data_IF_119273721858
#
_entry.id   IF_119273721858
#
_cell.length_a   1.000
_cell.length_b   1.000
_cell.length_c   1.000
_cell.angle_alpha   90.00
_cell.angle_beta   90.00
_cell.angle_gamma   90.00
#
_symmetry.space_group_name_H-M   'P 1'
#
loop_
_entity.id
_entity.type
_entity.pdbx_description
1 polymer ?
#
# COMPACT_ATOMS: atom_id res chain seq x y z
N UNK A 1 4.85 -15.52 -9.84
CA UNK A 1 4.27 -14.42 -9.31
C UNK A 1 3.64 -14.28 -10.51
N UNK A 2 2.65 -13.20 -10.07
CA UNK A 2 1.83 -12.24 -11.12
C UNK A 2 2.25 -11.08 -10.81
N UNK A 3 2.31 -10.06 -12.11
CA UNK A 3 3.28 -8.86 -11.92
C UNK A 3 2.35 -7.45 -12.74
N UNK A 4 1.86 -7.76 -14.17
CA UNK A 4 0.97 -7.63 -15.26
C UNK A 4 -0.33 -6.85 -14.22
N UNK A 5 -0.22 -5.63 -14.26
CA UNK A 5 -1.31 -4.50 -13.48
C UNK A 5 -3.09 -5.01 -14.07
N UNK A 6 -2.60 -5.42 -15.48
CA UNK A 6 -4.33 -5.83 -15.86
C UNK A 6 -4.80 -7.37 -15.21
N UNK A 7 -3.85 -8.03 -15.09
CA UNK A 7 -4.22 -9.11 -14.61
C UNK A 7 -4.42 -9.36 -13.43
N UNK A 8 -3.32 -8.63 -12.30
CA UNK A 8 -4.22 -8.00 -11.29
C UNK A 8 -5.30 -7.74 -10.85
N UNK A 9 -5.63 -6.56 -11.21
CA UNK A 9 -7.15 -5.77 -11.51
C UNK A 9 -8.31 -6.89 -11.95
N UNK A 10 -8.17 -7.59 -12.75
CA UNK A 10 -8.84 -8.70 -13.26
C UNK A 10 -9.35 -9.64 -12.13
N UNK A 11 -8.18 -10.27 -11.43
CA UNK A 11 -7.89 -11.54 -10.52
C UNK A 11 -8.95 -10.76 -9.19
N UNK A 12 -7.79 -10.11 -8.93
CA UNK A 12 -8.57 -9.03 -7.63
C UNK A 12 -9.64 -9.14 -7.78
N UNK A 13 -10.38 -8.47 -8.25
CA UNK A 13 -12.13 -8.70 -8.26
C UNK A 13 -12.80 -10.06 -8.60
N UNK A 14 -12.16 -10.91 -9.18
CA UNK A 14 -12.86 -12.18 -9.42
C UNK A 14 -12.69 -12.75 -8.16
N UNK A 15 -11.24 -12.37 -7.24
CA UNK A 15 -11.24 -12.69 -6.35
C UNK A 15 -12.03 -12.33 -4.59
N UNK A 16 -12.39 -11.45 -5.15
CA UNK A 16 -12.69 -10.15 -4.07
C UNK A 16 -13.92 -10.98 -2.76
N UNK A 17 -14.49 -11.60 -3.25
CA UNK A 17 -15.22 -12.18 -2.63
C UNK A 17 -14.85 -13.42 -1.45
N UNK A 18 -13.77 -14.57 -1.99
CA UNK A 18 -12.76 -15.08 -1.69
C UNK A 18 -11.97 -14.79 -0.69
N UNK A 19 -11.02 -13.51 -1.18
CA UNK A 19 -10.73 -12.91 -0.29
C UNK A 19 -11.15 -12.19 1.33
N UNK A 20 -12.71 -11.61 0.95
CA UNK A 20 -13.09 -12.02 2.23
C UNK A 20 -13.75 -12.93 3.35
N UNK A 21 -14.26 -13.99 2.43
CA UNK A 21 -14.03 -15.11 3.12
C UNK A 21 -13.03 -15.26 3.74
N UNK A 22 -11.66 -15.38 3.45
CA UNK A 22 -10.49 -15.61 4.12
C UNK A 22 -10.18 -14.71 5.20
N UNK A 23 -10.15 -13.62 4.76
CA UNK A 23 -10.72 -12.88 6.34
C UNK A 23 -11.14 -13.00 7.27
N UNK A 24 -12.74 -13.46 7.00
CA UNK A 24 -13.17 -14.37 8.15
C UNK A 24 -12.97 -15.52 8.52
N UNK A 25 -12.01 -16.26 7.87
CA UNK A 25 -11.34 -17.83 8.19
C UNK A 25 -10.02 -17.33 9.21
N UNK A 26 -9.58 -16.06 8.44
CA UNK A 26 -8.62 -16.16 9.67
C UNK A 26 -8.98 -15.38 11.20
N UNK A 27 -10.15 -14.66 11.18
CA UNK A 27 -10.41 -14.29 12.66
C UNK A 27 -11.02 -15.72 13.48
N UNK A 28 -11.09 -16.95 12.84
CA UNK A 28 -11.55 -17.73 13.45
C UNK A 28 -10.83 -19.03 13.87
N UNK A 29 -9.34 -18.67 12.94
CA UNK A 29 -8.77 -19.72 13.37
C UNK A 29 -7.05 -19.05 13.70
N UNK A 30 -6.52 -20.10 14.35
CA UNK A 30 -5.24 -19.98 14.29
C UNK A 30 -3.86 -19.40 13.78
N UNK A 31 -3.40 -18.79 13.22
CA UNK A 31 -1.99 -18.43 12.46
C UNK A 31 -0.86 -17.62 13.21
N UNK A 32 0.27 -17.99 12.68
CA UNK A 32 1.25 -17.81 12.80
C UNK A 32 1.80 -16.07 12.22
N UNK A 33 1.43 -15.02 12.59
CA UNK A 33 1.57 -13.58 11.91
C UNK A 33 2.65 -13.84 11.71
N UNK A 34 4.01 -13.94 12.51
CA UNK A 34 5.11 -13.97 11.55
C UNK A 34 5.70 -14.51 10.41
N UNK A 35 4.67 -15.72 10.66
CA UNK A 35 5.66 -16.34 8.92
C UNK A 35 4.27 -15.88 7.84
N UNK A 36 3.29 -15.39 8.35
CA UNK A 36 2.32 -14.24 7.01
C UNK A 36 3.85 -13.27 6.55
N UNK A 37 4.33 -12.17 7.65
CA UNK A 37 5.37 -11.25 7.09
C UNK A 37 6.41 -11.65 6.38
N UNK A 38 6.93 -13.22 6.86
CA UNK A 38 8.25 -13.51 6.54
C UNK A 38 8.03 -13.82 4.59
N UNK A 39 6.77 -14.26 4.33
CA UNK A 39 6.35 -14.59 3.24
C UNK A 39 5.79 -13.15 2.44
N UNK A 40 5.46 -12.46 3.24
CA UNK A 40 5.46 -10.66 2.81
C UNK A 40 6.51 -10.73 1.82
N UNK A 41 7.65 -10.58 3.22
CA UNK A 41 9.13 -9.87 2.82
C UNK A 41 9.67 -10.67 1.43
N UNK A 42 9.45 -12.05 1.30
CA UNK A 42 9.85 -12.67 0.40
C UNK A 42 9.61 -12.46 -0.77
N UNK A 43 8.15 -12.15 -0.84
CA UNK A 43 7.70 -11.62 -2.10
C UNK A 43 8.09 -10.18 -2.90
N UNK A 44 8.27 -9.40 -1.59
CA UNK A 44 8.38 -7.82 -1.54
C UNK A 44 9.87 -7.51 -2.23
N UNK A 45 10.73 -8.50 -1.76
CA UNK A 45 12.24 -8.72 -2.68
C UNK A 45 12.27 -9.11 -3.72
N UNK A 46 11.11 -9.51 -4.26
CA UNK A 46 11.02 -10.15 -5.96
C UNK A 46 10.18 -9.33 -6.67
N UNK A 47 9.29 -8.29 -6.12
CA UNK A 47 9.07 -6.80 -6.86
C UNK A 47 9.66 -5.10 -7.28
N UNK A 48 10.16 -5.41 -7.82
CA UNK A 48 10.39 -3.46 -7.54
C UNK A 48 9.06 -1.97 -7.61
N UNK A 49 9.00 -1.97 -6.70
CA UNK A 49 7.99 -1.18 -6.98
C UNK A 49 7.52 0.23 -7.34
N UNK A 50 9.09 0.85 -8.23
CA UNK A 50 9.53 1.62 -8.47
C UNK A 50 9.03 1.64 -10.56
N UNK A 51 9.28 0.31 -10.73
CA UNK A 51 8.37 -0.58 -11.94
C UNK A 51 6.99 -0.18 -11.74
N UNK A 52 6.42 -0.37 -11.02
CA UNK A 52 5.25 -0.28 -10.60
C UNK A 52 4.24 1.04 -10.72
N UNK A 53 4.84 1.89 -9.56
CA UNK A 53 3.83 2.93 -9.07
C UNK A 53 2.48 2.96 -9.24
N UNK A 54 1.71 1.80 -9.32
CA UNK A 54 0.54 1.70 -8.88
C UNK A 54 -0.31 2.00 -7.56
N UNK A 55 0.32 2.21 -6.61
CA UNK A 55 -0.07 2.88 -5.16
C UNK A 55 -0.08 4.18 -5.74
N UNK A 56 1.00 4.73 -6.20
CA UNK A 56 1.10 5.96 -6.38
C UNK A 56 -0.17 6.82 -7.26
N UNK A 57 -0.93 5.84 -7.94
CA UNK A 57 -1.71 6.56 -9.10
C UNK A 57 -3.74 6.27 -8.09
N UNK A 58 -3.67 5.16 -6.98
CA UNK A 58 -4.73 5.00 -6.55
C UNK A 58 -4.68 5.18 -5.29
N UNK A 59 -3.84 5.20 -4.34
CA UNK A 59 -4.02 5.37 -2.53
C UNK A 59 -3.60 7.13 -2.45
N UNK A 60 -4.15 7.31 -1.18
CA UNK A 60 -4.32 8.40 -0.69
C UNK A 60 -3.39 8.20 0.64
N UNK A 61 -2.44 9.25 0.59
CA UNK A 61 -1.23 9.52 1.72
C UNK A 61 -1.38 10.54 2.49
N UNK A 62 -1.64 9.75 3.33
CA UNK A 62 -1.43 10.72 5.37
C UNK A 62 0.02 11.00 5.26
N UNK A 63 -0.15 12.33 5.88
CA UNK A 63 1.41 12.95 6.31
C UNK A 63 1.07 12.76 7.76
N UNK A 64 2.60 12.63 8.22
CA UNK A 64 3.03 12.88 9.86
C UNK A 64 3.89 14.48 9.44
N UNK A 65 3.61 15.47 11.01
CA UNK A 65 4.62 16.16 11.15
C UNK A 65 6.02 16.30 10.41
N UNK A 66 6.28 14.88 11.03
CA UNK A 66 7.75 14.71 10.65
C UNK A 66 7.70 14.68 9.14
N UNK A 67 6.86 14.09 8.69
CA UNK A 67 6.85 13.74 7.07
C UNK A 67 7.41 15.08 6.23
N UNK A 68 5.97 16.32 6.69
CA UNK A 68 6.33 17.65 6.39
C UNK A 68 7.62 18.26 6.13
N UNK A 69 7.93 18.40 7.50
CA UNK A 69 9.33 18.85 7.38
C UNK A 69 10.53 18.22 7.04
N UNK A 70 10.32 17.02 6.33
CA UNK A 70 11.45 16.07 5.56
C UNK A 70 11.01 16.45 3.98
N UNK A 71 9.92 16.43 3.62
CA UNK A 71 9.99 16.64 2.39
C UNK A 71 9.91 18.35 2.22
N UNK A 72 9.93 19.44 2.91
CA UNK A 72 9.84 20.84 2.93
C UNK A 72 11.44 21.04 2.74
N UNK A 73 11.93 20.56 3.61
CA UNK A 73 13.36 20.63 3.26
C UNK A 73 14.43 20.04 2.43
N UNK A 74 13.68 18.82 1.77
CA UNK A 74 14.30 18.42 0.51
C UNK A 74 13.93 19.05 -0.56
N UNK A 75 12.64 20.09 -0.62
CA UNK A 75 12.14 20.38 -1.55
C UNK A 75 13.04 22.35 -1.71
N UNK A 76 13.93 22.36 -0.60
CA UNK A 76 14.61 23.49 -0.49
C UNK A 76 12.86 24.76 0.34
N UNK A 77 12.12 24.22 0.33
CA UNK A 77 10.91 25.29 0.40
C UNK A 77 10.32 25.31 2.21
N UNK A 78 9.60 26.65 3.27
CA UNK A 78 9.17 26.44 4.26
C UNK A 78 8.22 25.51 4.21
N UNK A 79 8.26 25.00 5.90
CA UNK A 79 7.13 23.76 5.77
C UNK A 79 5.47 24.46 5.53
N UNK A 80 5.30 26.11 5.32
CA UNK A 80 4.05 26.79 5.25
C UNK A 80 3.79 26.28 3.68
N UNK A 81 5.03 27.28 2.93
CA UNK A 81 5.02 27.03 1.37
C UNK A 81 4.45 25.10 0.99
N UNK A 82 5.09 24.30 1.68
CA UNK A 82 4.80 23.02 1.68
C UNK A 82 3.01 22.74 1.39
N UNK A 83 3.01 23.04 2.55
CA UNK A 83 1.49 23.37 2.98
C UNK A 83 0.25 23.22 2.19
N UNK A 84 1.00 24.54 1.67
CA UNK A 84 0.09 25.08 0.69
C UNK A 84 0.15 24.53 -0.47
N UNK A 85 1.06 24.27 -1.23
CA UNK A 85 1.56 24.08 -2.29
C UNK A 85 0.70 22.24 -2.56
N UNK A 86 1.28 21.27 -1.94
CA UNK A 86 1.49 20.13 -1.99
C UNK A 86 0.41 19.18 -0.96
N UNK A 87 -0.23 19.96 -0.28
CA UNK A 87 -1.43 19.03 0.83
C UNK A 87 -2.55 19.47 0.53
N UNK A 88 -3.65 18.71 0.76
CA UNK A 88 -4.89 18.82 1.34
C UNK A 88 -5.50 18.46 2.40
N UNK A 89 -6.67 18.69 3.08
CA UNK A 89 -7.34 17.79 3.99
C UNK A 89 -8.43 17.18 3.82
N UNK A 90 -8.09 15.89 4.10
CA UNK A 90 -8.82 14.66 4.03
C UNK A 90 -10.14 14.56 4.46
N UNK A 91 -11.09 13.98 4.30
CA UNK A 91 -12.54 13.84 5.11
C UNK A 91 -12.78 14.11 6.18
N UNK A 92 -11.80 13.44 7.19
CA UNK A 92 -11.90 13.51 8.23
C UNK A 92 -10.85 14.84 9.04
N UNK A 93 -10.06 15.34 8.11
CA UNK A 93 -9.24 16.51 8.64
C UNK A 93 -7.85 16.33 8.69
N UNK A 94 -7.54 14.96 8.44
CA UNK A 94 -5.90 14.43 8.17
C UNK A 94 -5.34 15.00 7.32
N UNK A 95 -4.09 15.16 7.41
CA UNK A 95 -3.50 16.08 6.20
C UNK A 95 -2.88 14.89 5.54
N UNK A 96 -3.40 15.34 4.13
CA UNK A 96 -2.76 14.08 2.78
C UNK A 96 -2.17 14.71 1.88
N UNK A 97 -1.03 14.39 1.07
CA UNK A 97 -0.46 14.89 -0.04
C UNK A 97 -2.02 15.11 -0.86
N UNK A 98 -1.70 15.88 -2.05
CA UNK A 98 -2.58 16.68 -3.21
C UNK A 98 -2.58 15.01 -4.15
N UNK A 99 -3.60 14.95 -4.68
CA UNK A 99 -3.50 13.90 -5.54
C UNK A 99 -4.19 14.94 -6.92
N UNK A 100 -3.79 14.57 -8.19
CA UNK A 100 -4.27 14.73 -9.53
C UNK A 100 -5.37 13.76 -10.04
N UNK A 101 -6.50 14.23 -10.26
CA UNK A 101 -7.43 13.05 -11.21
C UNK A 101 -6.65 12.55 -12.16
N UNK A 102 -5.81 13.02 -12.98
CA UNK A 102 -5.01 12.24 -14.40
C UNK A 102 -3.63 11.47 -13.73
N UNK A 103 -3.04 12.11 -12.87
CA UNK A 103 -1.43 11.73 -12.26
C UNK A 103 -1.44 10.81 -11.04
N UNK A 104 -2.47 10.91 -10.36
CA UNK A 104 -2.46 10.77 -9.11
C UNK A 104 -1.48 11.20 -7.85
N UNK A 105 -0.68 11.06 -7.20
CA UNK A 105 -0.42 11.71 -6.56
C UNK A 105 0.88 12.44 -6.74
N UNK A 106 1.11 13.83 -6.41
CA UNK A 106 1.49 15.02 -7.02
C UNK A 106 2.87 14.77 -7.06
N UNK A 107 4.00 14.01 -6.34
CA UNK A 107 5.02 13.91 -6.76
C UNK A 107 5.52 12.38 -7.67
N UNK A 108 4.34 12.21 -8.25
CA UNK A 108 4.23 11.41 -9.81
C UNK A 108 4.68 11.56 -10.83
N UNK A 109 5.59 11.42 -11.15
CA UNK A 109 6.27 11.92 -12.84
C UNK A 109 6.70 10.37 -13.59
N UNK A 110 5.60 9.84 -14.23
CA UNK A 110 5.19 8.70 -15.10
C UNK A 110 5.16 7.68 -14.02
N UNK A 111 6.46 7.04 -13.70
CA UNK A 111 6.68 5.66 -12.77
C UNK A 111 7.20 6.16 -11.51
N UNK A 112 7.85 7.20 -11.95
CA UNK A 112 8.94 7.95 -10.76
C UNK A 112 8.67 8.68 -9.98
N UNK A 113 8.82 8.75 -8.79
CA UNK A 113 8.48 9.12 -7.27
C UNK A 113 9.47 10.49 -7.23
N UNK A 114 9.54 11.78 -7.63
CA UNK A 114 10.71 12.81 -7.86
C UNK A 114 11.14 13.01 -6.20
N UNK A 115 10.25 13.02 -5.29
CA UNK A 115 10.46 12.63 -3.67
C UNK A 115 10.99 10.91 -3.00
N UNK A 116 11.27 10.44 -3.88
CA UNK A 116 11.18 8.87 -3.33
C UNK A 116 12.41 8.11 -2.41
N UNK A 117 13.76 9.24 -1.94
CA UNK A 117 14.55 9.50 -0.98
C UNK A 117 13.91 10.11 0.70
N UNK A 118 12.77 10.58 0.26
CA UNK A 118 12.14 11.46 1.39
C UNK A 118 10.89 11.23 1.41
N UNK A 119 10.51 9.95 0.64
CA UNK A 119 8.89 9.25 1.03
C UNK A 119 8.05 9.55 2.11
N UNK A 120 6.99 9.55 2.29
CA UNK A 120 6.52 9.65 3.33
C UNK A 120 6.48 8.50 4.16
N UNK A 121 6.66 8.54 5.53
CA UNK A 121 6.43 6.84 6.26
C UNK A 121 5.43 6.04 5.63
N UNK A 122 3.96 6.61 5.40
CA UNK A 122 3.10 5.82 4.62
C UNK A 122 3.59 4.84 3.71
N UNK A 123 4.01 5.49 2.21
CA UNK A 123 4.76 4.88 1.04
C UNK A 123 6.05 4.52 1.71
N UNK A 124 6.79 4.40 2.45
CA UNK A 124 7.76 3.44 2.80
C UNK A 124 7.77 2.80 3.32
N UNK A 125 6.61 2.38 4.11
CA UNK A 125 6.03 0.78 4.61
C UNK A 125 5.42 0.19 3.61
N UNK A 126 4.45 0.89 2.67
CA UNK A 126 3.64 0.51 1.44
C UNK A 126 3.97 -0.94 1.15
N UNK A 127 3.17 -1.89 0.93
CA UNK A 127 2.10 -2.23 1.17
C UNK A 127 1.29 -2.43 2.88
N UNK A 128 2.54 -2.08 3.69
CA UNK A 128 2.48 -2.54 5.17
C UNK A 128 2.02 -4.03 5.58
N UNK A 129 2.77 -4.93 5.04
CA UNK A 129 2.31 -6.33 5.00
C UNK A 129 3.69 -6.28 5.87
N UNK A 130 5.21 -6.15 5.71
CA UNK A 130 6.16 -6.20 6.72
C UNK A 130 6.23 -5.29 7.63
N UNK A 131 6.34 -4.06 7.28
CA UNK A 131 6.28 -2.94 8.08
C UNK A 131 4.97 -2.21 8.69
N UNK A 132 3.69 -3.11 9.17
CA UNK A 132 2.84 -2.47 9.37
C UNK A 132 2.73 -2.52 10.80
N UNK A 133 1.43 -1.22 11.36
CA UNK A 133 1.16 -1.70 12.56
C UNK A 133 0.03 -2.29 12.82
N UNK A 134 -0.37 -3.00 14.29
CA UNK A 134 -1.27 -3.75 14.82
C UNK A 134 -1.09 -5.18 13.67
N UNK A 135 -2.13 -5.59 14.15
CA UNK A 135 -2.08 -7.24 13.25
C UNK A 135 -2.59 -7.28 11.87
N UNK A 136 -1.69 -8.21 11.44
CA UNK A 136 -2.65 -8.80 10.20
C UNK A 136 -3.87 -8.76 9.78
N UNK A 137 -4.60 -9.83 10.94
CA UNK A 137 -5.70 -9.95 10.47
C UNK A 137 -6.72 -8.77 10.89
N UNK A 138 -6.52 -7.71 11.94
CA UNK A 138 -7.27 -6.74 11.95
C UNK A 138 -7.39 -5.79 11.10
N UNK A 139 -6.02 -5.96 10.10
CA UNK A 139 -6.01 -5.20 8.66
C UNK A 139 -6.40 -5.86 7.45
N UNK A 140 -7.04 -6.69 7.65
CA UNK A 140 -6.87 -7.79 6.14
C UNK A 140 -7.95 -6.99 5.61
N UNK A 141 -8.75 -6.37 6.20
CA UNK A 141 -10.10 -5.02 4.99
C UNK A 141 -9.05 -4.54 3.53
N UNK A 142 -7.66 -3.98 4.11
CA UNK A 142 -7.03 -3.31 3.24
C UNK A 142 -6.80 -4.34 2.64
N UNK A 143 -5.72 -5.47 2.76
CA UNK A 143 -5.34 -5.99 2.02
C UNK A 143 -6.34 -6.76 0.91
N UNK A 144 -7.52 -7.13 1.12
CA UNK A 144 -8.58 -7.90 0.54
C UNK A 144 -8.40 -6.24 -0.41
N UNK A 145 -8.84 -5.35 -0.43
CA UNK A 145 -8.59 -4.00 -1.72
C UNK A 145 -7.60 -3.86 -2.11
N UNK A 146 -6.44 -4.04 -1.46
CA UNK A 146 -5.13 -3.81 -2.20
C UNK A 146 -4.45 -5.26 -3.01
N UNK A 147 -5.31 -6.12 -2.90
CA UNK A 147 -4.99 -7.14 -3.63
C UNK A 147 -5.72 -7.07 -5.23
N UNK A 148 -6.30 -5.59 -5.47
CA UNK A 148 -6.99 -5.34 -6.91
C UNK A 148 -6.12 -4.61 -7.83
N UNK A 149 -4.94 -4.04 -6.66
CA UNK A 149 -4.13 -3.22 -7.23
C UNK A 149 -2.51 -3.40 -7.12
N UNK A 150 -2.14 -4.15 -6.31
CA UNK A 150 -1.19 -3.86 -6.09
C UNK A 150 -0.37 -5.53 -5.86
N UNK A 151 0.89 -5.86 -6.76
CA UNK A 151 1.08 -7.45 -6.99
C UNK A 151 1.95 -8.16 -6.26
N UNK A 152 2.14 -7.30 -5.08
CA UNK A 152 2.74 -7.41 -3.81
C UNK A 152 1.93 -8.45 -2.99
N UNK A 153 0.47 -7.52 -2.44
CA UNK A 153 -0.66 -7.66 -1.70
C UNK A 153 -1.30 -9.08 -3.09
N UNK A 154 -1.39 -8.88 -3.70
CA UNK A 154 -2.38 -10.09 -4.88
C UNK A 154 -1.47 -11.18 -4.66
N UNK A 155 -0.27 -11.73 -4.67
CA UNK A 155 0.56 -12.87 -4.42
C UNK A 155 0.81 -12.96 -3.12
N UNK A 156 0.67 -12.17 -2.19
CA UNK A 156 0.97 -12.43 -0.97
C UNK A 156 -0.27 -13.07 0.01
N UNK A 157 -1.32 -12.66 -0.65
CA UNK A 157 -3.14 -13.06 -0.36
C UNK A 157 -3.19 -14.92 -1.25
N UNK A 158 -2.80 -14.94 -1.93
CA UNK A 158 -2.72 -16.49 -2.52
C UNK A 158 -1.70 -17.03 -2.20
N UNK A 159 -0.33 -16.90 -1.38
CA UNK A 159 0.38 -17.86 -0.56
C UNK A 159 -0.10 -17.78 0.68
N UNK A 160 -0.46 -16.84 1.48
CA UNK A 160 -0.97 -17.47 2.84
C UNK A 160 -2.88 -18.08 3.14
N UNK A 161 -3.62 -18.28 1.77
CA UNK A 161 -4.35 -19.00 1.75
C UNK A 161 -4.03 -20.27 1.63
N UNK A 162 -3.16 -20.48 0.68
CA UNK A 162 -1.81 -21.92 0.49
C UNK A 162 -1.45 -22.40 2.03
N UNK A 163 -0.77 -21.54 2.52
CA UNK A 163 -0.27 -21.93 3.99
C UNK A 163 -1.43 -22.29 4.81
N UNK A 164 -2.58 -21.70 5.14
CA UNK A 164 -3.42 -21.95 5.81
C UNK A 164 -4.27 -23.28 5.66
N UNK A 165 -4.25 -23.91 4.39
CA UNK A 165 -5.28 -24.86 3.55
C UNK A 165 -6.36 -24.36 3.81
N UNK A 166 -6.52 -22.75 3.36
CA UNK A 166 -7.79 -22.35 3.09
C UNK A 166 -8.86 -22.86 1.60
N UNK A 167 -9.37 -23.51 1.74
CA UNK A 167 -10.30 -24.20 0.61
C UNK A 167 -11.42 -22.69 0.63
N UNK A 168 -11.57 -22.85 -0.94
CA UNK A 168 -12.51 -21.92 -1.39
C UNK A 168 -13.79 -22.35 -1.02
#
# INVERSE_FOLDING_TARGET
MITDLVQIRRLGEKKRDENFRFRAYLKSHDFVERRFRAKAQEIQDQIDCRECAECCRVTEVDLQERDVEKLARFLGISERSFLDQYTALGESGELMLKRTDEAGCVFLEGNECSVYEVRPGNCERFPHLVRGSGSIASRMWQFVDRAGYCPIVYNWMEAVKALTRFRR
#
